data_IF_822780833947
#
_entry.id   IF_822780833947
#
_cell.length_a   1.000
_cell.length_b   1.000
_cell.length_c   1.000
_cell.angle_alpha   90.00
_cell.angle_beta   90.00
_cell.angle_gamma   90.00
#
_symmetry.space_group_name_H-M   'P 1'
#
loop_
_entity.id
_entity.type
_entity.pdbx_description
1 polymer ?
#
# COMPACT_ATOMS: atom_id res chain seq x y z
N UNK A 1 -5.38 11.53 9.01
CA UNK A 1 -5.93 10.92 9.64
C UNK A 1 -7.22 10.58 8.80
N UNK A 2 -7.75 9.19 8.74
CA UNK A 2 -8.69 9.07 8.11
C UNK A 2 -9.71 9.24 8.94
N UNK A 3 -11.20 9.68 8.33
CA UNK A 3 -12.35 9.86 8.82
C UNK A 3 -13.63 9.90 8.14
N UNK A 4 -14.39 8.44 8.57
CA UNK A 4 -15.67 8.24 8.08
C UNK A 4 -16.80 8.86 8.42
N UNK A 5 -16.82 10.13 8.72
CA UNK A 5 -17.87 11.37 9.08
C UNK A 5 -18.78 11.26 7.81
N UNK A 6 -19.75 11.05 7.66
CA UNK A 6 -20.59 11.03 6.40
C UNK A 6 -20.67 9.82 5.45
N UNK A 7 -20.42 8.56 5.74
CA UNK A 7 -19.69 7.69 4.77
C UNK A 7 -21.83 6.90 5.15
N UNK A 8 -22.05 6.09 3.79
CA UNK A 8 -23.52 5.77 3.72
C UNK A 8 -23.92 5.01 4.71
N UNK A 9 -24.90 4.10 5.37
CA UNK A 9 -24.98 3.53 6.40
C UNK A 9 -24.83 2.06 5.55
N UNK A 10 -24.09 1.41 6.53
CA UNK A 10 -23.54 -0.08 6.38
C UNK A 10 -22.42 0.00 5.25
N UNK A 11 -21.22 0.93 5.71
CA UNK A 11 -20.43 0.72 4.58
C UNK A 11 -19.59 -0.41 4.77
N UNK A 12 -18.58 -1.05 3.26
CA UNK A 12 -18.30 -1.97 2.48
C UNK A 12 -17.01 -1.21 2.94
N UNK A 13 -15.77 -2.39 2.69
CA UNK A 13 -14.25 -2.08 2.99
C UNK A 13 -14.39 -1.32 1.12
N UNK A 14 -14.86 -1.37 -0.22
CA UNK A 14 -14.86 -0.49 -0.37
C UNK A 14 -15.18 0.51 -0.83
N UNK A 15 -15.89 0.94 0.22
CA UNK A 15 -16.82 2.49 0.11
C UNK A 15 -15.73 2.97 1.37
N UNK A 16 -15.44 2.52 2.41
CA UNK A 16 -14.11 3.16 2.91
C UNK A 16 -12.75 3.40 2.25
N UNK A 17 -12.62 2.73 1.03
CA UNK A 17 -11.58 3.18 0.08
C UNK A 17 -12.29 4.56 -0.60
N UNK A 18 -13.38 4.03 -1.52
CA UNK A 18 -14.18 5.14 -2.34
C UNK A 18 -13.65 6.86 -1.22
N UNK A 19 -14.46 6.77 0.19
CA UNK A 19 -14.28 7.76 0.89
C UNK A 19 -13.30 8.45 1.15
N UNK A 20 -11.96 8.04 1.00
CA UNK A 20 -10.82 7.96 1.72
C UNK A 20 -10.20 8.59 0.26
N UNK A 21 -9.95 8.42 -0.68
CA UNK A 21 -10.05 9.15 -2.12
C UNK A 21 -10.61 10.19 -2.11
N UNK A 22 -12.25 10.36 -1.80
CA UNK A 22 -12.74 11.44 -1.75
C UNK A 22 -11.68 12.70 -0.56
N UNK A 23 -11.41 11.95 0.54
CA UNK A 23 -10.78 13.04 1.67
C UNK A 23 -9.22 13.46 0.97
N UNK A 24 -8.80 13.03 -0.21
CA UNK A 24 -6.91 13.17 -0.93
C UNK A 24 -7.92 14.45 -2.03
N UNK A 25 -9.24 13.78 -2.40
CA UNK A 25 -9.19 14.65 -3.71
C UNK A 25 -9.84 16.34 -2.38
N UNK A 26 -10.28 16.37 -1.05
CA UNK A 26 -10.23 17.37 -0.40
C UNK A 26 -9.10 18.22 -0.48
N UNK A 27 -7.71 17.47 -0.20
CA UNK A 27 -6.50 18.46 0.08
C UNK A 27 -5.79 18.30 -1.36
N UNK A 28 -6.73 19.15 -2.15
CA UNK A 28 -6.32 19.47 -3.78
C UNK A 28 -5.87 18.43 -4.60
N UNK A 29 -5.31 17.14 -3.82
CA UNK A 29 -4.66 16.13 -4.68
C UNK A 29 -5.49 15.55 -5.58
N UNK A 30 -4.93 14.67 -6.79
CA UNK A 30 -5.54 13.47 -6.88
C UNK A 30 -4.86 12.34 -6.69
N UNK A 31 -5.49 11.28 -6.09
CA UNK A 31 -4.59 9.88 -5.06
C UNK A 31 -4.50 9.15 -6.88
N UNK A 32 -3.96 8.53 -6.60
CA UNK A 32 -2.99 7.39 -7.77
C UNK A 32 -2.58 6.29 -7.59
N UNK A 33 -2.79 5.90 -6.09
CA UNK A 33 -2.83 4.42 -5.73
C UNK A 33 -3.85 4.19 -4.09
N UNK A 34 -3.62 3.25 -4.04
CA UNK A 34 -4.19 2.78 -2.37
C UNK A 34 -3.61 1.57 -2.35
N UNK A 35 -2.60 1.45 -1.40
CA UNK A 35 -1.84 -0.13 -0.52
C UNK A 35 -2.66 -0.60 0.40
N UNK A 36 -2.97 -2.17 0.32
CA UNK A 36 -3.55 -2.85 1.16
C UNK A 36 -2.74 -4.03 1.06
N UNK A 37 -2.98 -4.33 2.10
CA UNK A 37 -2.43 -6.30 2.79
C UNK A 37 -3.08 -7.02 1.69
N UNK A 38 -2.01 -7.76 0.83
CA UNK A 38 -2.22 -9.17 0.05
C UNK A 38 -3.82 -9.87 0.37
N UNK A 39 -4.34 -9.59 1.99
CA UNK A 39 -5.24 -11.01 2.73
C UNK A 39 -6.26 -9.67 2.87
N UNK A 40 -6.46 -8.84 2.86
CA UNK A 40 -7.42 -7.28 2.58
C UNK A 40 -8.09 -7.10 0.99
N UNK A 41 -7.13 -7.62 0.23
CA UNK A 41 -7.26 -7.34 -1.55
C UNK A 41 -8.00 -8.59 -1.22
N UNK A 42 -7.51 -9.44 -1.59
CA UNK A 42 -8.61 -11.17 -1.81
C UNK A 42 -9.79 -10.64 -0.94
N UNK A 43 -9.97 -10.53 0.19
CA UNK A 43 -11.11 -10.61 0.81
C UNK A 43 -12.13 -8.83 0.13
N UNK A 44 -11.62 -8.59 -0.35
CA UNK A 44 -11.77 -7.41 -1.11
C UNK A 44 -12.69 -7.96 -3.12
N UNK A 45 -11.68 -8.70 -3.41
CA UNK A 45 -12.19 -9.26 -4.47
C UNK A 45 -13.34 -10.12 -4.39
N UNK A 46 -13.25 -11.26 -3.17
CA UNK A 46 -14.05 -12.37 -2.89
C UNK A 46 -15.74 -11.79 -2.58
N UNK A 47 -15.65 -10.19 -2.80
CA UNK A 47 -16.85 -10.08 -2.05
C UNK A 47 -18.25 -10.19 -3.20
N UNK A 48 -19.06 -10.88 -2.60
CA UNK A 48 -20.34 -10.80 -3.56
C UNK A 48 -21.75 -9.92 -3.09
N UNK A 49 -22.46 -10.36 -4.51
CA UNK A 49 -23.85 -9.67 -4.07
C UNK A 49 -24.78 -10.29 -3.15
N UNK A 50 -26.03 -10.22 -2.73
CA UNK A 50 -27.10 -10.88 -2.66
C UNK A 50 -27.72 -12.16 -3.17
N UNK A 51 -26.79 -12.04 -4.78
CA UNK A 51 -27.68 -13.17 -5.50
C UNK A 51 -26.05 -13.90 -5.85
N UNK A 52 -24.92 -13.82 -4.81
CA UNK A 52 -23.81 -14.80 -5.35
C UNK A 52 -22.71 -14.33 -6.38
N UNK A 53 -22.95 -13.11 -7.25
CA UNK A 53 -22.11 -12.57 -8.08
C UNK A 53 -20.75 -11.66 -7.89
N UNK A 54 -19.96 -12.02 -7.78
CA UNK A 54 -18.52 -11.06 -7.86
C UNK A 54 -18.98 -9.42 -8.16
N UNK A 55 -18.89 -8.75 -6.98
CA UNK A 55 -18.96 -7.50 -7.14
C UNK A 55 -17.71 -6.94 -7.70
N UNK A 56 -16.41 -7.15 -7.42
CA UNK A 56 -15.49 -6.80 -7.69
C UNK A 56 -14.38 -8.37 -8.20
N UNK A 57 -14.87 -8.99 -8.84
CA UNK A 57 -13.53 -10.54 -9.03
C UNK A 57 -13.00 -9.66 -10.94
N UNK A 58 -11.65 -9.90 -10.83
CA UNK A 58 -11.22 -10.11 -12.21
C UNK A 58 -10.79 -10.83 -12.64
N UNK A 59 -11.10 -12.64 -12.42
CA UNK A 59 -11.01 -13.57 -11.93
C UNK A 59 -10.63 -13.77 -13.85
N UNK A 60 -11.00 -13.45 -15.07
CA UNK A 60 -10.89 -13.44 -16.39
C UNK A 60 -9.86 -12.81 -16.59
N UNK A 61 -9.52 -11.44 -16.46
CA UNK A 61 -8.75 -10.93 -17.07
C UNK A 61 -7.25 -10.60 -16.98
N UNK A 62 -7.00 -11.47 -15.55
CA UNK A 62 -5.92 -11.29 -15.07
C UNK A 62 -4.77 -9.68 -15.32
N UNK A 63 -5.89 -8.29 -15.09
CA UNK A 63 -5.80 -7.16 -15.31
C UNK A 63 -5.04 -6.67 -14.15
N UNK A 64 -4.00 -5.63 -14.07
CA UNK A 64 -3.55 -4.77 -12.77
C UNK A 64 -4.54 -4.83 -12.10
N UNK A 65 -4.67 -4.95 -10.86
CA UNK A 65 -5.35 -4.55 -9.72
C UNK A 65 -5.25 -3.34 -9.25
N UNK A 66 -7.06 -2.63 -10.16
CA UNK A 66 -7.56 -1.31 -10.16
C UNK A 66 -8.73 -1.73 -9.00
N UNK A 67 -9.12 -0.06 -8.52
CA UNK A 67 -10.00 -0.30 -7.33
C UNK A 67 -10.55 1.64 -7.41
N UNK A 68 -11.95 1.57 -8.05
CA UNK A 68 -12.27 3.08 -7.88
C UNK A 68 -11.22 3.67 -9.27
N UNK A 69 -10.90 2.82 -10.13
CA UNK A 69 -9.63 3.92 -10.85
C UNK A 69 -8.32 3.82 -10.41
N UNK A 70 -7.61 3.63 -8.95
CA UNK A 70 -6.56 3.70 -8.71
C UNK A 70 -6.28 2.52 -8.39
N UNK A 71 -4.76 2.54 -8.81
CA UNK A 71 -3.63 1.21 -8.68
C UNK A 71 -3.49 0.83 -7.54
N UNK A 72 -4.25 -1.03 -7.15
CA UNK A 72 -4.05 -1.09 -5.92
C UNK A 72 -2.51 -1.75 -6.02
N UNK A 73 -1.90 -1.45 -4.67
CA UNK A 73 -0.53 -1.84 -4.53
C UNK A 73 -0.26 -2.70 -3.30
N UNK A 74 -0.35 -4.14 -3.26
CA UNK A 74 -0.12 -4.94 -2.56
C UNK A 74 1.33 -4.87 -1.48
N UNK A 75 0.88 -4.81 -0.22
CA UNK A 75 2.31 -4.84 0.59
C UNK A 75 2.20 -5.33 1.58
N UNK A 76 2.91 -6.46 2.13
CA UNK A 76 3.22 -7.44 3.67
C UNK A 76 3.52 -6.57 4.62
N UNK A 77 4.19 -5.35 4.14
CA UNK A 77 4.63 -4.46 5.18
C UNK A 77 3.37 -3.03 5.74
N UNK A 78 1.84 -3.77 4.79
CA UNK A 78 0.96 -3.27 5.68
C UNK A 78 0.11 -4.38 6.83
N UNK A 79 -0.78 -3.79 7.80
CA UNK A 79 -1.17 -4.46 8.84
C UNK A 79 -2.20 -4.76 7.95
N UNK A 80 -3.02 -6.34 8.31
CA UNK A 80 -4.01 -6.34 8.00
C UNK A 80 -5.28 -5.69 8.77
N UNK A 81 -6.16 -5.41 7.89
CA UNK A 81 -7.32 -4.44 8.70
C UNK A 81 -6.96 -3.16 7.95
N UNK A 82 -5.31 -2.44 7.88
CA UNK A 82 -5.34 -1.26 7.11
C UNK A 82 -5.13 -0.61 5.86
N UNK A 83 -5.40 0.28 5.40
CA UNK A 83 -5.37 0.68 4.55
C UNK A 83 -4.74 2.28 4.33
N UNK A 84 -4.11 2.49 3.28
CA UNK A 84 -3.52 3.94 2.78
C UNK A 84 -3.85 4.23 1.39
N UNK A 85 -4.48 5.42 1.01
CA UNK A 85 -4.81 6.27 -0.31
C UNK A 85 -3.97 7.06 0.06
N UNK A 86 -3.63 7.69 -1.10
CA UNK A 86 -2.33 8.83 -1.42
C UNK A 86 -2.18 9.02 -2.64
N UNK A 87 -1.85 10.67 -2.89
CA UNK A 87 -0.82 10.95 -3.65
C UNK A 87 0.37 10.47 -4.13
N UNK A 88 0.42 9.67 -4.49
CA UNK A 88 2.11 9.10 -4.05
C UNK A 88 3.02 9.86 -5.16
N UNK A 89 2.49 9.94 -6.40
CA UNK A 89 2.94 10.96 -7.50
C UNK A 89 3.54 12.16 -6.99
N UNK A 90 2.94 12.42 -6.77
CA UNK A 90 2.79 14.63 -6.26
C UNK A 90 3.32 14.68 -4.62
N UNK A 91 3.33 13.70 -4.19
CA UNK A 91 2.94 14.40 -2.79
C UNK A 91 4.29 13.58 -2.02
N UNK A 92 4.82 12.71 -1.89
CA UNK A 92 6.15 11.43 -1.90
C UNK A 92 7.15 11.90 -2.93
N UNK A 93 8.32 12.00 -2.12
CA UNK A 93 9.40 11.77 -3.16
C UNK A 93 10.14 11.18 -2.58
N UNK A 94 10.93 9.84 -2.89
CA UNK A 94 12.64 9.12 -2.85
C UNK A 94 13.60 10.27 -3.63
N UNK A 95 14.48 10.15 -2.25
CA UNK A 95 15.69 10.96 -2.42
C UNK A 95 16.73 9.72 -2.29
N UNK A 96 17.57 9.12 -3.71
CA UNK A 96 18.49 8.13 -3.53
C UNK A 96 20.13 9.03 -3.34
N UNK A 97 20.79 8.18 -2.61
CA UNK A 97 22.07 9.04 -1.85
C UNK A 97 23.03 7.96 -2.32
N UNK A 98 22.95 6.73 -2.20
CA UNK A 98 23.30 5.63 -2.56
C UNK A 98 22.95 4.44 -2.83
N UNK A 99 22.81 4.04 -4.40
CA UNK A 99 22.25 3.55 -5.07
C UNK A 99 22.59 1.55 -4.68
N UNK A 100 21.66 0.74 -4.81
CA UNK A 100 22.02 -0.55 -4.14
C UNK A 100 22.63 -1.13 -4.64
N UNK A 101 24.25 -1.59 -3.46
CA UNK A 101 25.33 -2.09 -3.53
C UNK A 101 25.62 -3.37 -2.81
N UNK A 102 26.33 -4.22 -3.37
CA UNK A 102 26.59 -4.75 -2.75
C UNK A 102 28.27 -5.96 -2.80
N UNK A 103 28.97 -5.52 -1.48
CA UNK A 103 30.41 -6.16 -1.49
C UNK A 103 30.58 -7.25 -0.47
N UNK A 104 31.28 -7.91 -0.81
CA UNK A 104 31.46 -9.45 -0.39
C UNK A 104 32.97 -9.38 0.42
N UNK A 105 32.70 -9.65 1.59
CA UNK A 105 34.37 -10.03 2.51
C UNK A 105 34.41 -11.10 2.68
N UNK A 106 35.72 -11.95 2.52
CA UNK A 106 36.44 -12.94 3.02
C UNK A 106 37.09 -12.76 4.01
N UNK A 107 37.05 -11.43 4.99
CA UNK A 107 38.31 -11.43 5.77
C UNK A 107 37.09 -10.41 7.30
N UNK A 108 35.98 -10.25 6.87
CA UNK A 108 34.82 -10.05 8.02
C UNK A 108 34.91 -11.07 9.16
N UNK A 109 35.54 -10.43 10.67
CA UNK A 109 35.36 -11.18 11.84
C UNK A 109 36.17 -12.36 12.01
N UNK A 110 35.69 -13.54 12.05
CA UNK A 110 36.40 -15.22 11.66
C UNK A 110 36.26 -16.02 10.63
N UNK A 111 35.07 -14.95 9.64
CA UNK A 111 35.49 -16.00 7.87
C UNK A 111 36.67 -16.55 7.55
N UNK A 112 37.59 -15.99 7.45
CA UNK A 112 38.88 -16.54 7.45
C UNK A 112 39.12 -17.46 7.62
N UNK A 113 39.34 -18.15 8.88
CA UNK A 113 39.52 -18.87 9.46
C UNK A 113 38.49 -20.56 9.77
N UNK A 114 37.09 -19.70 9.25
CA UNK A 114 35.79 -20.70 9.09
C UNK A 114 35.69 -20.92 7.84
N UNK A 115 35.97 -20.64 6.48
CA UNK A 115 35.97 -20.52 4.98
C UNK A 115 34.90 -20.14 4.53
N UNK A 116 34.91 -18.86 5.61
CA UNK A 116 33.06 -18.33 5.34
C UNK A 116 33.02 -16.96 4.38
N UNK A 117 32.26 -16.63 3.76
CA UNK A 117 32.41 -15.01 2.84
C UNK A 117 30.94 -14.43 3.56
N UNK A 118 31.35 -13.18 4.44
CA UNK A 118 30.24 -12.56 4.54
C UNK A 118 30.00 -11.54 3.08
N UNK A 119 28.65 -11.64 2.50
CA UNK A 119 27.97 -10.51 1.65
C UNK A 119 27.22 -9.40 2.17
N UNK A 120 27.44 -8.15 1.82
CA UNK A 120 26.47 -7.40 2.31
C UNK A 120 26.00 -6.11 1.25
N UNK A 121 24.30 -6.20 1.22
CA UNK A 121 23.66 -5.24 0.80
C UNK A 121 23.82 -3.77 1.26
N UNK A 122 24.02 -2.42 0.82
CA UNK A 122 23.60 -1.52 1.41
C UNK A 122 22.81 -0.83 0.70
N UNK A 123 21.94 0.61 0.89
CA UNK A 123 21.23 1.28 -0.14
C UNK A 123 20.89 2.35 1.02
N UNK A 124 21.25 3.70 0.69
CA UNK A 124 21.29 4.99 1.76
C UNK A 124 20.26 6.01 0.68
N UNK A 125 18.49 5.79 0.91
CA UNK A 125 17.70 7.00 0.94
C UNK A 125 17.23 7.43 1.96
N UNK A 126 16.13 8.78 1.14
CA UNK A 126 15.57 9.93 1.91
C UNK A 126 14.55 9.55 1.25
N UNK A 127 13.24 9.51 2.64
CA UNK A 127 12.28 9.79 2.10
C UNK A 127 11.27 11.45 2.47
N UNK A 128 11.08 12.24 1.21
CA UNK A 128 10.22 13.30 1.95
C UNK A 128 8.66 13.32 1.14
N UNK A 129 8.17 13.94 2.25
CA UNK A 129 6.66 13.77 2.31
C UNK A 129 5.87 15.83 2.04
N UNK A 130 5.74 16.31 1.09
CA UNK A 130 6.01 17.79 0.91
C UNK A 130 4.44 17.82 1.36
N UNK A 131 3.33 17.20 0.91
CA UNK A 131 2.29 17.28 1.30
C UNK A 131 1.46 16.07 1.79
N UNK A 132 1.51 16.23 3.48
CA UNK A 132 0.86 15.24 4.32
C UNK A 132 -0.68 14.57 4.28
N UNK A 133 -1.04 15.79 4.32
CA UNK A 133 -2.79 15.53 4.02
C UNK A 133 -3.36 15.19 3.15
N UNK A 134 -1.87 14.94 1.97
CA UNK A 134 -2.56 14.14 0.72
C UNK A 134 -2.39 12.40 0.78
N UNK A 135 -2.01 12.24 2.25
CA UNK A 135 -2.22 10.82 2.44
C UNK A 135 -3.31 10.51 3.40
N UNK A 136 -4.01 9.50 3.24
CA UNK A 136 -5.26 9.07 3.64
C UNK A 136 -4.94 7.75 4.39
N UNK A 137 -4.58 7.76 5.34
CA UNK A 137 -4.23 5.99 5.96
C UNK A 137 -5.52 5.98 7.00
N UNK A 138 -5.76 4.49 7.97
CA UNK A 138 -6.77 4.56 8.50
C UNK A 138 -6.69 2.44 8.55
N UNK A 139 -7.24 2.14 9.35
CA UNK A 139 -8.16 0.80 9.75
C UNK A 139 -9.07 1.02 9.51
N UNK A 140 -10.17 -0.30 8.67
CA UNK A 140 -11.15 -0.71 8.64
C UNK A 140 -11.97 -0.81 9.51
N UNK A 141 -13.19 -0.14 9.87
CA UNK A 141 -14.00 -0.53 11.08
C UNK A 141 -14.29 -1.80 11.00
N UNK A 142 -14.08 -2.28 12.26
CA UNK A 142 -14.52 -3.86 12.52
C UNK A 142 -16.17 -4.02 11.69
N UNK A 143 -16.42 -5.08 10.87
CA UNK A 143 -17.69 -5.44 10.92
C UNK A 143 -18.70 -5.73 11.95
N UNK A 144 -19.78 -4.91 11.98
CA UNK A 144 -20.76 -5.33 12.94
C UNK A 144 -21.92 -5.76 12.69
#
# INVERSE_FOLDING_TARGET
>A
AYSATGIPTAPNRVDHIRWAKLQVRKSFFPATAVVLNPEDWAAIELLKDTQGAYLHAAVTTGAEPRLWGLRVVESDAMAVGTFMVGAFALAAKIWDREQANVQISSEDRDNFVKNMLTLRGEERLALTVTRPTAFVGGAFPAAT
#
